data_IF_009011049419
#
_entry.id   IF_009011049419
#
_cell.length_a   1.000
_cell.length_b   1.000
_cell.length_c   1.000
_cell.angle_alpha   90.00
_cell.angle_beta   90.00
_cell.angle_gamma   90.00
#
_symmetry.space_group_name_H-M   'P 1'
#
loop_
_entity.id
_entity.type
_entity.pdbx_description
1 polymer ?
#
# COMPACT_ATOMS: atom_id res chain seq x y z
N UNK A 1 51.87 -55.04 1.76
CA UNK A 1 51.27 -53.78 2.42
C UNK A 1 49.90 -53.27 1.42
N UNK A 2 48.89 -52.60 2.06
CA UNK A 2 47.70 -52.85 1.24
C UNK A 2 47.52 -51.30 1.08
N UNK A 3 47.09 -50.83 0.25
CA UNK A 3 47.17 -49.42 -0.16
C UNK A 3 45.54 -49.44 -1.04
N UNK A 4 44.69 -49.96 -0.91
CA UNK A 4 43.52 -49.38 -2.41
C UNK A 4 42.04 -49.25 -1.07
N UNK A 5 41.71 -48.22 -0.57
CA UNK A 5 40.47 -48.26 0.17
C UNK A 5 40.39 -46.66 0.02
N UNK A 6 40.94 -45.63 -0.71
CA UNK A 6 41.09 -44.08 -0.29
C UNK A 6 39.81 -43.51 -1.46
N UNK A 7 39.21 -44.26 -2.99
CA UNK A 7 38.34 -43.85 -3.65
C UNK A 7 37.26 -43.43 -3.25
N UNK A 8 36.19 -44.90 -2.56
CA UNK A 8 35.00 -44.46 -2.44
C UNK A 8 34.55 -43.61 -1.47
N UNK A 9 35.27 -42.92 -0.48
CA UNK A 9 34.94 -41.87 0.48
C UNK A 9 34.36 -40.77 -0.01
N UNK A 10 35.28 -40.49 -1.25
CA UNK A 10 35.05 -38.69 -1.49
C UNK A 10 33.46 -38.46 -2.09
N UNK A 11 33.38 -39.58 -2.78
CA UNK A 11 31.61 -39.40 -3.67
C UNK A 11 30.42 -39.37 -2.88
N UNK A 12 30.98 -39.66 -1.66
CA UNK A 12 29.16 -40.22 -1.09
C UNK A 12 29.24 -38.01 -0.24
N UNK A 13 30.54 -37.59 -0.23
CA UNK A 13 29.97 -36.53 0.50
C UNK A 13 29.77 -35.32 -0.71
N UNK A 14 30.20 -35.62 -1.94
CA UNK A 14 30.05 -34.91 -3.06
C UNK A 14 28.19 -34.85 -3.13
N UNK A 15 27.40 -35.95 -3.36
CA UNK A 15 25.94 -36.16 -3.37
C UNK A 15 25.00 -35.42 -2.30
N UNK A 16 25.61 -36.12 -1.09
CA UNK A 16 24.90 -34.98 -0.06
C UNK A 16 24.85 -33.33 -0.08
N UNK A 17 26.12 -33.30 -0.48
CA UNK A 17 25.92 -31.54 -0.56
C UNK A 17 24.99 -30.97 -1.71
N UNK A 18 24.86 -31.55 -3.19
CA UNK A 18 23.94 -31.15 -3.83
C UNK A 18 22.45 -31.31 -3.73
N UNK A 19 22.44 -32.16 -2.64
CA UNK A 19 20.86 -32.44 -2.09
C UNK A 19 20.46 -30.95 -1.13
N UNK A 20 21.11 -30.75 -0.56
CA UNK A 20 21.24 -29.76 -0.04
C UNK A 20 20.60 -28.40 -0.30
N UNK A 21 21.21 -28.06 -1.39
CA UNK A 21 21.25 -26.58 -2.10
C UNK A 21 20.07 -26.84 -2.75
N UNK A 22 18.86 -28.11 -3.03
CA UNK A 22 18.04 -27.82 -4.28
C UNK A 22 17.05 -27.48 -3.97
N UNK A 23 16.83 -27.54 -1.97
CA UNK A 23 15.57 -26.97 -0.98
C UNK A 23 15.47 -25.61 -1.01
N UNK A 24 16.48 -24.58 -1.81
CA UNK A 24 16.16 -23.15 -1.12
C UNK A 24 15.81 -22.16 -2.46
N UNK A 25 15.22 -23.04 -3.70
CA UNK A 25 14.87 -22.55 -5.05
C UNK A 25 13.37 -21.84 -4.45
N UNK A 26 13.20 -21.89 -3.59
CA UNK A 26 11.68 -20.90 -3.40
C UNK A 26 11.32 -20.13 -3.88
N UNK A 27 11.04 -19.97 -5.43
CA UNK A 27 9.98 -19.18 -6.11
C UNK A 27 9.19 -18.43 -5.48
N UNK A 28 9.44 -17.46 -5.23
CA UNK A 28 8.51 -16.15 -4.32
C UNK A 28 7.42 -15.87 -5.85
N UNK A 29 6.58 -16.11 -5.73
CA UNK A 29 5.57 -15.48 -6.65
C UNK A 29 5.36 -14.31 -6.17
N UNK A 30 6.53 -13.26 -6.80
CA UNK A 30 5.74 -11.81 -6.34
C UNK A 30 3.94 -11.77 -7.02
N UNK A 31 3.10 -11.93 -6.40
CA UNK A 31 1.93 -11.39 -6.64
C UNK A 31 1.76 -9.91 -6.44
N UNK A 32 1.39 -9.29 -7.80
CA UNK A 32 1.46 -7.92 -7.86
C UNK A 32 0.24 -7.57 -6.63
N UNK A 33 0.29 -6.14 -5.65
CA UNK A 33 -0.67 -5.73 -4.93
C UNK A 33 -1.88 -5.07 -5.79
N UNK A 34 -3.25 -5.46 -5.37
CA UNK A 34 -4.34 -4.87 -6.37
C UNK A 34 -3.96 -3.78 -6.90
N UNK A 35 -5.01 -2.64 -7.81
CA UNK A 35 -4.78 -1.51 -8.21
C UNK A 35 -5.03 -0.60 -7.26
N UNK A 36 -4.55 0.55 -7.11
CA UNK A 36 -4.48 1.48 -5.91
C UNK A 36 -6.16 1.72 -5.69
N UNK A 37 -7.03 2.00 -6.84
CA UNK A 37 -8.01 2.20 -7.10
C UNK A 37 -8.95 1.19 -6.26
N UNK A 38 -8.44 0.36 -5.57
CA UNK A 38 -9.42 -1.04 -5.06
C UNK A 38 -8.80 -0.69 -3.82
N UNK A 39 -8.23 -0.34 -3.45
CA UNK A 39 -7.50 0.11 -1.86
C UNK A 39 -7.85 1.62 -1.10
N UNK A 40 -8.18 2.16 -1.85
CA UNK A 40 -8.79 3.43 -1.48
C UNK A 40 -10.19 3.38 -0.84
N UNK A 41 -10.45 3.62 0.47
CA UNK A 41 -11.75 3.49 1.27
C UNK A 41 -12.73 4.46 0.79
N UNK A 42 -14.06 3.66 0.54
CA UNK A 42 -14.84 4.49 0.00
C UNK A 42 -15.47 5.48 0.20
N UNK A 43 -15.03 5.76 1.82
CA UNK A 43 -15.85 6.71 2.85
C UNK A 43 -14.42 8.01 2.57
N UNK A 44 -13.51 7.40 1.66
CA UNK A 44 -12.63 9.23 1.44
C UNK A 44 -13.29 9.34 0.06
N UNK A 45 -14.08 8.90 -0.87
CA UNK A 45 -14.65 9.82 -2.25
C UNK A 45 -15.51 10.21 -1.90
N UNK A 46 -15.92 10.44 -0.75
CA UNK A 46 -17.33 11.56 -1.22
C UNK A 46 -16.68 12.31 0.04
N UNK A 47 -16.88 13.43 -0.08
CA UNK A 47 -17.23 14.47 0.47
C UNK A 47 -18.49 15.15 1.33
N UNK A 48 -18.25 15.35 2.57
CA UNK A 48 -19.99 16.07 3.14
C UNK A 48 -20.68 17.09 2.33
N UNK A 49 -22.11 17.11 1.86
CA UNK A 49 -22.68 18.35 0.66
C UNK A 49 -22.37 19.19 1.25
N UNK A 50 -22.22 20.51 0.43
CA UNK A 50 -21.99 21.82 0.75
C UNK A 50 -23.30 22.25 0.58
N UNK A 51 -23.56 22.97 1.92
CA UNK A 51 -25.26 23.53 2.16
C UNK A 51 -25.35 24.51 1.30
N UNK A 52 -26.30 24.66 0.87
CA UNK A 52 -27.10 25.94 0.29
C UNK A 52 -26.82 27.03 1.19
N UNK A 53 -26.64 28.45 0.73
CA UNK A 53 -26.99 29.48 1.20
C UNK A 53 -28.78 30.31 0.61
N UNK A 54 -29.14 29.83 1.77
CA UNK A 54 -30.92 29.52 1.68
C UNK A 54 -31.04 31.27 1.70
N UNK A 55 -32.52 31.89 1.80
CA UNK A 55 -32.81 32.83 2.42
C UNK A 55 -32.02 33.60 3.55
N UNK A 56 -30.87 33.74 3.86
CA UNK A 56 -29.75 34.48 4.95
C UNK A 56 -30.83 35.93 5.51
N UNK A 57 -31.88 35.63 6.17
CA UNK A 57 -32.62 37.05 6.36
C UNK A 57 -32.01 37.65 7.88
N UNK A 58 -31.24 36.74 8.53
CA UNK A 58 -30.68 37.25 9.85
C UNK A 58 -29.11 37.12 9.77
N UNK A 59 -28.68 38.18 10.67
CA UNK A 59 -27.10 37.27 10.87
C UNK A 59 -26.64 36.19 11.57
N UNK A 60 -27.49 35.69 12.28
CA UNK A 60 -27.58 34.33 12.84
C UNK A 60 -27.38 33.53 11.78
N UNK A 61 -28.16 33.52 10.74
CA UNK A 61 -28.79 32.36 9.33
C UNK A 61 -27.00 32.80 8.93
N UNK A 62 -26.59 33.96 8.54
CA UNK A 62 -25.17 33.92 7.78
C UNK A 62 -24.37 32.97 8.59
N UNK A 63 -23.93 33.32 9.83
CA UNK A 63 -23.52 32.47 10.94
C UNK A 63 -23.17 31.02 10.75
N UNK A 64 -24.41 30.56 10.82
CA UNK A 64 -25.02 29.44 11.04
C UNK A 64 -24.35 28.39 9.92
N UNK A 65 -24.60 29.49 8.03
CA UNK A 65 -23.90 28.76 7.00
C UNK A 65 -22.76 28.76 6.67
N UNK A 66 -22.19 30.04 7.27
CA UNK A 66 -20.53 30.08 7.18
C UNK A 66 -19.99 28.50 8.03
N UNK A 67 -20.57 28.45 9.34
CA UNK A 67 -20.14 27.22 10.28
C UNK A 67 -20.03 25.93 9.61
N UNK A 68 -22.07 25.44 8.64
CA UNK A 68 -22.20 24.58 8.30
C UNK A 68 -20.85 24.14 7.17
N UNK A 69 -20.43 25.32 6.22
CA UNK A 69 -19.86 25.92 4.99
C UNK A 69 -18.29 25.22 5.23
N UNK A 70 -17.98 26.05 6.14
CA UNK A 70 -16.40 25.09 7.14
C UNK A 70 -16.60 23.85 7.51
N UNK A 71 -17.53 23.37 7.77
CA UNK A 71 -17.27 22.20 8.56
C UNK A 71 -17.53 21.05 7.06
N UNK A 72 -18.28 21.50 6.19
CA UNK A 72 -18.40 20.52 4.89
C UNK A 72 -16.66 20.50 4.01
N UNK A 73 -16.06 21.73 4.41
CA UNK A 73 -14.96 22.41 3.77
C UNK A 73 -13.44 21.23 4.39
N UNK A 74 -13.58 21.37 5.48
CA UNK A 74 -12.77 20.73 6.39
C UNK A 74 -13.22 19.44 6.51
N UNK A 75 -13.88 18.50 6.29
CA UNK A 75 -14.07 17.49 6.05
C UNK A 75 -13.94 16.82 4.87
N UNK A 76 -13.77 17.51 3.28
CA UNK A 76 -13.34 17.61 2.22
C UNK A 76 -11.75 17.52 2.40
N UNK A 77 -11.40 18.07 2.80
CA UNK A 77 -9.44 18.53 3.10
C UNK A 77 -9.28 17.64 3.55
N UNK A 78 -9.69 17.17 4.83
CA UNK A 78 -9.76 15.81 5.68
C UNK A 78 -9.23 14.61 4.67
N UNK A 79 -10.40 14.01 4.02
CA UNK A 79 -10.43 13.22 3.22
C UNK A 79 -9.77 13.00 1.88
N UNK A 80 -9.41 14.03 1.70
CA UNK A 80 -8.21 14.41 0.13
C UNK A 80 -6.50 14.28 1.13
N UNK A 81 -6.01 14.53 2.11
CA UNK A 81 -5.12 14.70 2.54
C UNK A 81 -4.57 13.11 3.08
N UNK A 82 -5.71 12.13 3.35
CA UNK A 82 -5.96 10.97 3.48
C UNK A 82 -5.34 10.00 2.06
N UNK A 83 -6.28 10.58 1.01
CA UNK A 83 -6.17 9.93 -0.20
C UNK A 83 -4.63 10.40 -0.61
N UNK A 84 -4.32 11.54 -0.51
CA UNK A 84 -2.71 12.33 -0.82
C UNK A 84 -1.95 11.43 -0.06
N UNK A 85 -2.16 10.73 1.19
CA UNK A 85 -0.84 10.07 1.73
C UNK A 85 -1.16 8.16 1.57
N UNK A 86 -2.13 7.88 1.08
CA UNK A 86 -2.46 6.60 0.24
C UNK A 86 -1.59 6.32 -1.29
N UNK A 87 -1.69 7.16 -1.82
CA UNK A 87 -0.92 7.74 -3.04
C UNK A 87 0.58 7.70 -3.06
N UNK A 88 1.20 8.44 -2.10
CA UNK A 88 2.32 8.72 -2.14
C UNK A 88 2.90 7.20 -1.24
N UNK A 89 2.20 6.73 -0.39
CA UNK A 89 2.66 5.51 -0.16
C UNK A 89 2.52 5.01 -0.71
N UNK A 90 1.78 4.59 -2.27
CA UNK A 90 1.73 4.01 -3.41
C UNK A 90 3.02 3.97 -4.26
N UNK A 91 3.51 5.24 -4.50
CA UNK A 91 4.47 5.59 -5.23
C UNK A 91 5.48 5.53 -4.60
N UNK A 92 5.84 5.09 -4.05
CA UNK A 92 7.18 4.58 -2.79
C UNK A 92 7.22 3.52 -3.22
N UNK A 93 6.20 2.48 -2.73
CA UNK A 93 5.97 1.07 -2.99
C UNK A 93 6.42 0.78 -4.36
N UNK A 94 6.01 1.36 -5.48
CA UNK A 94 5.80 0.57 -6.99
C UNK A 94 7.59 0.98 -7.14
N UNK A 95 8.15 1.91 -6.65
CA UNK A 95 9.46 2.67 -7.19
C UNK A 95 8.69 3.56 -8.17
N UNK A 96 7.91 4.47 -8.06
CA UNK A 96 7.68 5.36 -8.90
C UNK A 96 7.98 6.66 -8.57
N UNK A 97 9.54 6.79 -9.84
CA UNK A 97 9.92 7.80 -10.48
C UNK A 97 8.82 8.67 -11.00
N UNK A 98 8.48 10.00 -10.37
CA UNK A 98 7.68 11.06 -10.62
C UNK A 98 8.64 11.85 -11.31
N UNK A 99 8.35 11.64 -12.52
CA UNK A 99 8.99 13.18 -13.12
C UNK A 99 7.87 13.99 -13.46
#
# INVERSE_FOLDING_TARGET
MTAASAHKFGIVCAFAGVLAFAGCATKNVIVPPPPLADRIPAQLLACRERPVAGELTRQSDVAKYVVELDAAGEDCRRKLNGIRGLVQRDAARTGGEHD
#
